data_IF_678362522024
#
_entry.id   IF_678362522024
#
_cell.length_a   1.000
_cell.length_b   1.000
_cell.length_c   1.000
_cell.angle_alpha   90.00
_cell.angle_beta   90.00
_cell.angle_gamma   90.00
#
_symmetry.space_group_name_H-M   'P 1'
#
loop_
_entity.id
_entity.type
_entity.pdbx_description
1 polymer ?
#
# COMPACT_ATOMS: atom_id res chain seq x y z
N UNK A 1 5.80 7.49 0.31
CA UNK A 1 4.20 7.72 0.52
C UNK A 1 3.73 8.15 -0.45
N UNK A 2 2.60 8.45 -0.58
CA UNK A 2 1.74 8.85 -1.31
C UNK A 2 0.23 9.98 -0.45
N UNK A 3 1.08 11.21 -0.81
CA UNK A 3 -0.15 12.53 -0.18
C UNK A 3 -1.10 12.86 -0.89
N UNK A 4 -2.18 12.95 -0.72
CA UNK A 4 -2.84 12.91 -1.18
C UNK A 4 -4.42 14.42 -0.81
N UNK A 5 -4.33 15.70 -1.50
CA UNK A 5 -4.80 16.81 -1.10
C UNK A 5 -6.43 16.37 -0.91
N UNK A 6 -6.64 15.46 -2.16
CA UNK A 6 -7.69 15.10 -2.19
C UNK A 6 -9.05 14.38 -1.38
N UNK A 7 -10.39 14.68 -0.81
CA UNK A 7 -11.49 13.88 -0.04
C UNK A 7 -11.13 12.90 -0.68
N UNK A 8 -11.11 12.04 -1.61
CA UNK A 8 -11.33 10.99 -2.28
C UNK A 8 -10.05 9.92 -2.03
N UNK A 9 -9.35 9.75 -0.49
CA UNK A 9 -8.36 9.19 -0.52
C UNK A 9 -8.94 7.13 -0.77
N UNK A 10 -10.25 6.76 -0.46
CA UNK A 10 -10.67 5.88 -0.65
C UNK A 10 -10.78 5.19 -2.07
N UNK A 11 -11.17 6.02 -2.67
CA UNK A 11 -11.15 6.43 -4.44
C UNK A 11 -9.80 6.18 -4.62
N UNK A 12 -9.22 6.91 -4.25
CA UNK A 12 -7.80 7.37 -5.51
C UNK A 12 -6.34 5.25 -4.47
N UNK A 13 -6.81 5.18 -3.72
CA UNK A 13 -6.17 3.96 -3.05
C UNK A 13 -7.36 2.49 -3.85
N UNK A 14 -8.05 2.48 -3.90
CA UNK A 14 -8.63 1.89 -4.96
C UNK A 14 -8.12 1.80 -6.72
N UNK A 15 -7.82 2.57 -7.08
CA UNK A 15 -7.11 3.16 -8.36
C UNK A 15 -5.69 3.09 -7.82
N UNK A 16 -4.99 3.01 -7.25
CA UNK A 16 -3.51 2.72 -7.34
C UNK A 16 -3.22 1.12 -6.92
N UNK A 17 -4.26 0.47 -6.28
CA UNK A 17 -3.68 -0.87 -6.10
C UNK A 17 -4.33 -1.39 -7.66
N UNK A 18 -5.07 -0.72 -8.12
CA UNK A 18 -5.29 -1.50 -9.77
C UNK A 18 -4.10 -1.17 -10.20
N UNK A 19 -3.74 -0.28 -10.20
CA UNK A 19 -2.05 0.34 -11.34
C UNK A 19 -0.83 -0.06 -10.64
N UNK A 20 -0.79 -0.96 -10.14
CA UNK A 20 0.38 -1.59 -9.38
C UNK A 20 1.41 -0.81 -10.17
N UNK A 21 2.68 0.39 -9.73
CA UNK A 21 3.99 0.37 -10.65
C UNK A 21 4.66 -1.29 -10.71
N UNK A 22 5.55 -1.38 -11.80
CA UNK A 22 6.41 -2.53 -11.95
C UNK A 22 6.90 -2.93 -10.50
N UNK A 23 7.68 -1.70 -9.54
CA UNK A 23 8.38 -2.51 -8.03
C UNK A 23 7.60 -2.54 -7.48
N UNK A 24 6.00 -2.05 -7.81
CA UNK A 24 5.01 -2.68 -5.81
C UNK A 24 4.47 -4.26 -6.49
N UNK A 25 4.44 -4.51 -7.70
CA UNK A 25 3.72 -5.65 -8.32
C UNK A 25 4.73 -6.67 -8.13
N UNK A 26 5.87 -6.41 -8.39
CA UNK A 26 7.14 -7.67 -8.20
C UNK A 26 7.52 -7.89 -6.53
N UNK A 27 7.08 -6.84 -5.55
CA UNK A 27 7.32 -7.17 -4.47
C UNK A 27 6.23 -7.47 -3.53
N UNK A 28 4.88 -7.17 -4.60
CA UNK A 28 3.71 -7.71 -3.41
C UNK A 28 3.96 -9.10 -3.90
N UNK A 29 3.94 -9.26 -5.51
CA UNK A 29 3.57 -11.10 -5.83
C UNK A 29 4.73 -12.22 -5.25
N UNK A 30 5.64 -11.38 -5.25
CA UNK A 30 7.01 -12.24 -5.66
C UNK A 30 7.42 -12.71 -3.92
N UNK A 31 6.61 -11.49 -2.77
CA UNK A 31 7.15 -11.79 -1.47
C UNK A 31 6.14 -11.35 -0.39
N UNK A 32 5.38 -10.78 -0.56
CA UNK A 32 4.69 -9.82 0.63
C UNK A 32 3.13 -10.70 0.43
N UNK A 33 2.78 -11.08 -0.66
CA UNK A 33 1.48 -11.76 -0.29
C UNK A 33 1.92 -13.43 0.24
N UNK A 34 2.95 -13.76 0.32
CA UNK A 34 3.19 -14.82 0.80
C UNK A 34 4.22 -15.00 2.17
N UNK A 35 4.27 -14.29 3.26
CA UNK A 35 4.39 -14.26 4.41
C UNK A 35 3.44 -14.68 5.22
N UNK A 36 3.87 -14.80 6.14
CA UNK A 36 2.86 -15.39 7.71
C UNK A 36 1.75 -14.01 7.79
N UNK A 37 2.74 -13.01 7.94
CA UNK A 37 1.91 -11.67 8.65
C UNK A 37 1.65 -11.39 7.60
N UNK A 38 0.31 -11.13 7.24
CA UNK A 38 -0.35 -9.92 6.29
C UNK A 38 0.00 -8.19 6.01
N UNK A 39 0.14 -7.55 5.00
CA UNK A 39 0.51 -6.83 4.63
C UNK A 39 -0.94 -6.41 4.08
N UNK A 40 -1.24 -5.09 3.59
CA UNK A 40 -2.26 -4.17 2.89
C UNK A 40 -1.42 -3.59 2.07
N UNK A 41 -2.06 -3.45 0.89
CA UNK A 41 -1.82 -2.27 -0.50
C UNK A 41 -2.52 -1.01 -0.15
N UNK A 42 -1.48 -0.16 -0.58
CA UNK A 42 -2.36 1.27 -0.50
C UNK A 42 -3.48 2.01 0.57
N UNK A 43 -2.56 1.46 1.95
CA UNK A 43 -3.12 1.82 3.42
C UNK A 43 -3.31 3.28 3.49
N UNK A 44 -4.35 3.70 3.54
CA UNK A 44 -4.94 5.19 4.22
C UNK A 44 -4.32 5.40 5.47
N UNK A 45 -3.31 6.25 5.56
CA UNK A 45 -3.11 6.44 7.05
C UNK A 45 -2.98 7.97 7.20
N UNK A 46 -4.40 9.04 7.98
CA UNK A 46 -3.96 9.94 7.80
C UNK A 46 -4.66 10.80 6.77
N UNK A 47 -3.93 11.48 6.00
CA UNK A 47 -4.09 11.77 4.82
C UNK A 47 -3.50 11.52 3.64
N UNK A 48 -2.54 10.59 4.10
CA UNK A 48 -1.56 9.38 3.74
C UNK A 48 -2.05 8.45 3.11
N UNK A 49 -1.47 7.90 1.41
CA UNK A 49 -1.79 6.40 0.75
C UNK A 49 -0.08 6.25 1.02
N UNK A 50 0.04 4.89 1.94
CA UNK A 50 1.69 4.42 2.00
C UNK A 50 1.26 3.41 0.70
N UNK A 51 2.63 2.64 0.81
CA UNK A 51 2.51 1.27 -0.33
C UNK A 51 2.10 0.20 0.03
N UNK A 52 2.78 -0.34 1.14
CA UNK A 52 2.74 -1.28 2.00
C UNK A 52 2.48 -1.14 3.62
N UNK A 53 1.50 -1.82 4.34
CA UNK A 53 1.58 -1.78 5.83
C UNK A 53 0.86 -3.14 6.26
N UNK A 54 2.01 -3.66 7.26
CA UNK A 54 1.83 -4.71 8.33
C UNK A 54 1.12 -4.06 9.56
N UNK A 55 0.23 -4.20 10.26
CA UNK A 55 -0.15 -3.55 11.50
C UNK A 55 0.62 -4.42 12.55
N UNK A 56 0.46 -5.72 12.01
CA UNK A 56 1.46 -6.83 13.36
C UNK A 56 2.69 -6.43 13.49
N UNK A 57 3.30 -5.69 12.48
CA UNK A 57 4.84 -5.71 12.49
C UNK A 57 5.14 -4.07 12.92
N UNK A 58 3.73 -3.43 12.87
CA UNK A 58 3.67 -1.94 12.58
C UNK A 58 4.80 -1.61 12.06
N UNK A 59 5.05 -1.91 10.35
CA UNK A 59 5.86 -1.67 9.45
C UNK A 59 5.27 -1.02 8.33
N UNK A 60 6.19 0.27 7.91
CA UNK A 60 5.53 0.99 6.45
C UNK A 60 6.26 0.55 5.70
N UNK A 61 6.12 0.25 4.34
CA UNK A 61 6.94 0.01 3.12
C UNK A 61 6.85 1.13 1.92
N UNK A 62 7.55 1.78 1.62
CA UNK A 62 7.65 2.74 0.66
C UNK A 62 8.64 1.96 -0.49
N UNK A 63 7.99 2.86 -1.89
CA UNK A 63 8.76 2.14 -2.80
C UNK A 63 9.37 3.70 -3.30
#
# INVERSE_FOLDING_TARGET
MKYNHNKNLVKNAKVLRKDMTKEERHLWYDYLRNKDVRFLRQKIIGSYIVDFYCSKANLVIEL
#
